data_IF_686081384531
#
_entry.id   IF_686081384531
#
_cell.length_a   1.000
_cell.length_b   1.000
_cell.length_c   1.000
_cell.angle_alpha   90.00
_cell.angle_beta   90.00
_cell.angle_gamma   90.00
#
_symmetry.space_group_name_H-M   'P 1'
#
loop_
_entity.id
_entity.type
_entity.pdbx_description
1 polymer ?
#
# COMPACT_ATOMS: atom_id res chain seq x y z
N UNK A 1 4.58 -6.30 33.48
CA UNK A 1 3.55 -6.16 32.67
C UNK A 1 4.83 -6.17 31.38
N UNK A 2 4.42 -6.93 29.93
CA UNK A 2 4.89 -7.39 28.73
C UNK A 2 4.16 -6.39 28.13
N UNK A 3 4.41 -5.15 27.36
CA UNK A 3 3.71 -4.48 26.72
C UNK A 3 3.24 -5.13 25.74
N UNK A 4 2.61 -5.53 25.71
CA UNK A 4 1.29 -6.25 24.66
C UNK A 4 1.44 -5.78 22.75
N UNK A 5 2.23 -6.05 22.03
CA UNK A 5 1.85 -5.73 20.78
C UNK A 5 0.63 -5.17 20.23
N UNK A 6 0.65 -3.86 20.48
CA UNK A 6 -0.48 -2.65 20.00
C UNK A 6 -0.84 -3.39 18.47
N UNK A 7 -2.10 -4.05 18.21
CA UNK A 7 -2.34 -4.30 16.78
C UNK A 7 -2.93 -2.47 16.29
N UNK A 8 -1.89 -2.48 15.35
CA UNK A 8 -2.34 -0.81 14.92
C UNK A 8 -3.24 -1.37 13.37
N UNK A 9 -3.88 0.32 13.95
CA UNK A 9 -4.87 0.79 12.36
C UNK A 9 -4.23 2.02 11.96
N UNK A 10 -5.05 2.73 11.56
CA UNK A 10 -4.74 4.32 10.87
C UNK A 10 -4.35 5.06 11.68
N UNK A 11 -3.30 5.78 11.67
CA UNK A 11 -2.65 6.74 12.89
C UNK A 11 -2.05 6.21 13.69
N UNK A 12 -1.57 4.56 14.14
CA UNK A 12 -0.68 4.02 15.10
C UNK A 12 -2.13 3.66 15.95
N UNK A 13 -3.07 3.56 16.37
CA UNK A 13 -4.23 3.27 16.66
C UNK A 13 -4.88 2.24 17.46
N UNK A 14 -5.52 1.66 17.99
CA UNK A 14 -5.81 -0.16 18.02
C UNK A 14 -6.80 -0.51 17.04
N UNK A 15 -6.85 -1.40 16.35
CA UNK A 15 -7.64 -1.59 15.56
C UNK A 15 -8.62 -3.36 15.76
N UNK A 16 -9.45 -3.19 14.91
CA UNK A 16 -10.70 -4.43 14.92
C UNK A 16 -9.87 -5.54 14.92
N UNK A 17 -10.52 -6.69 15.50
CA UNK A 17 -10.09 -8.00 15.80
C UNK A 17 -10.22 -9.01 14.27
N UNK A 18 -10.60 -8.48 13.10
CA UNK A 18 -11.16 -8.99 11.95
C UNK A 18 -10.23 -7.93 11.12
N UNK A 19 -9.58 -6.92 11.12
CA UNK A 19 -8.68 -6.47 10.58
C UNK A 19 -7.25 -7.00 9.78
N UNK A 20 -6.81 -6.70 8.49
CA UNK A 20 -5.96 -7.70 8.32
C UNK A 20 -4.26 -7.21 9.49
N UNK A 21 -4.92 -5.89 9.73
CA UNK A 21 -3.33 -5.73 10.74
C UNK A 21 -3.49 -6.12 12.30
N UNK A 22 -4.77 -6.87 12.31
CA UNK A 22 -4.65 -7.64 13.97
C UNK A 22 -4.09 -8.56 14.39
N UNK A 23 -2.78 -8.21 15.01
CA UNK A 23 -2.14 -9.17 15.57
C UNK A 23 -0.47 -8.59 14.81
N UNK A 24 -0.79 -7.62 14.20
CA UNK A 24 1.03 -7.42 13.11
C UNK A 24 0.95 -6.08 14.22
N UNK A 25 2.14 -5.61 14.68
CA UNK A 25 2.69 -4.33 15.33
C UNK A 25 2.61 -3.85 14.42
N UNK A 26 2.64 -2.28 13.81
CA UNK A 26 2.97 -1.86 12.89
C UNK A 26 2.37 -0.17 13.15
N UNK A 27 1.98 0.35 11.36
CA UNK A 27 1.29 1.91 11.16
C UNK A 27 0.88 1.45 10.18
N UNK A 28 -0.34 2.29 9.78
CA UNK A 28 -0.64 2.49 8.70
C UNK A 28 -1.16 3.67 8.36
N UNK A 29 -1.04 5.06 7.75
CA UNK A 29 -1.52 6.26 7.21
C UNK A 29 -1.82 5.87 5.81
N UNK A 30 -3.16 6.95 5.70
CA UNK A 30 -3.76 6.93 4.42
C UNK A 30 -3.62 8.40 3.90
N UNK A 31 -3.15 9.10 3.03
CA UNK A 31 -3.49 10.45 2.50
C UNK A 31 -4.22 10.49 1.30
N UNK A 32 -5.21 10.90 1.42
CA UNK A 32 -6.02 11.19 0.30
C UNK A 32 -5.59 12.70 -0.06
N UNK A 33 -5.92 12.97 -1.39
CA UNK A 33 -5.30 14.27 -2.23
C UNK A 33 -6.76 13.73 -3.62
N UNK A 34 -7.02 15.33 -3.88
CA UNK A 34 -8.06 15.78 -5.09
C UNK A 34 -7.04 16.31 -5.85
N UNK A 35 -6.56 15.78 -7.07
CA UNK A 35 -6.01 16.27 -8.36
C UNK A 35 -6.93 16.03 -9.66
N UNK A 36 -7.46 17.26 -9.78
CA UNK A 36 -8.12 17.73 -10.96
C UNK A 36 -9.15 17.05 -10.22
N UNK A 37 -10.09 16.31 -11.16
CA UNK A 37 -11.23 14.99 -11.45
C UNK A 37 -11.05 14.17 -10.40
N UNK A 38 -9.85 13.53 -10.40
CA UNK A 38 -9.11 12.41 -9.43
C UNK A 38 -9.65 12.62 -7.93
N UNK A 39 -9.68 11.32 -7.42
CA UNK A 39 -9.15 10.78 -6.24
C UNK A 39 -7.87 9.76 -5.96
N UNK A 40 -7.11 10.66 -5.81
CA UNK A 40 -5.75 9.47 -5.21
C UNK A 40 -5.83 9.10 -3.61
N UNK A 41 -5.67 7.82 -3.08
CA UNK A 41 -5.27 7.74 -2.08
C UNK A 41 -3.86 6.58 -1.89
N UNK A 42 -2.88 7.49 -0.83
CA UNK A 42 -1.54 7.19 -1.05
C UNK A 42 -1.68 5.89 0.36
N UNK A 43 -1.49 4.84 0.82
CA UNK A 43 -1.09 4.01 1.67
C UNK A 43 -0.10 3.57 1.94
N UNK A 44 0.36 4.22 3.14
CA UNK A 44 1.99 3.86 3.81
C UNK A 44 1.51 2.85 4.97
N UNK A 45 2.14 1.57 4.53
CA UNK A 45 2.03 0.67 5.80
C UNK A 45 3.27 0.16 6.47
N UNK A 46 3.80 0.21 7.77
CA UNK A 46 4.64 -0.22 8.40
C UNK A 46 4.53 -1.42 9.17
N UNK A 47 4.95 -3.02 9.11
CA UNK A 47 4.97 -3.81 10.30
C UNK A 47 6.19 -4.57 10.63
N UNK A 48 6.28 -4.68 12.15
CA UNK A 48 7.34 -5.47 12.48
C UNK A 48 7.93 -6.56 12.00
N UNK A 49 6.98 -7.15 11.52
CA UNK A 49 6.85 -8.85 11.27
C UNK A 49 5.70 -8.75 10.16
N UNK A 50 6.30 -9.74 8.92
CA UNK A 50 5.32 -10.55 7.73
C UNK A 50 5.77 -9.29 6.62
N UNK A 51 4.98 -8.73 5.82
CA UNK A 51 5.09 -7.63 4.90
C UNK A 51 4.17 -6.83 4.46
N UNK A 52 4.30 -5.74 4.60
CA UNK A 52 3.10 -4.29 4.63
C UNK A 52 2.34 -4.52 3.40
N UNK A 53 3.22 -5.17 1.82
CA UNK A 53 2.24 -5.28 0.62
C UNK A 53 1.13 -5.84 0.94
N UNK A 54 1.56 -7.21 1.69
CA UNK A 54 0.13 -8.49 1.80
C UNK A 54 -0.79 -8.05 2.48
N UNK A 55 -0.11 -7.02 3.94
CA UNK A 55 -1.76 -6.70 4.52
C UNK A 55 -2.48 -5.72 3.88
N UNK A 56 -1.97 -5.29 2.67
CA UNK A 56 -3.07 -4.11 1.76
C UNK A 56 -3.78 -4.75 0.74
N UNK A 57 -3.79 -5.91 0.79
CA UNK A 57 -3.99 -7.00 -0.46
C UNK A 57 -5.15 -6.85 -0.66
N UNK A 58 -6.58 -6.37 0.31
CA UNK A 58 -7.92 -6.22 0.24
C UNK A 58 -7.98 -4.86 -0.52
N UNK A 59 -7.62 -4.06 -0.04
CA UNK A 59 -7.25 -2.52 -1.35
C UNK A 59 -6.92 -2.63 -2.36
N UNK A 60 -5.33 -3.03 -2.46
CA UNK A 60 -5.21 -3.52 -3.89
C UNK A 60 -6.31 -3.99 -5.02
N UNK A 61 -6.49 -5.30 -4.04
CA UNK A 61 -8.01 -5.77 -5.07
C UNK A 61 -9.06 -5.41 -5.41
N UNK A 62 -9.78 -4.18 -4.56
CA UNK A 62 -10.82 -3.61 -4.88
C UNK A 62 -10.29 -2.36 -5.81
N UNK A 63 -9.48 -1.56 -5.55
CA UNK A 63 -8.90 -0.38 -5.99
C UNK A 63 -8.54 -0.81 -7.60
N UNK A 64 -7.89 -1.83 -7.80
CA UNK A 64 -7.30 -2.41 -9.16
C UNK A 64 -8.14 -3.68 -9.98
N UNK A 65 -9.89 -3.75 -9.22
CA UNK A 65 -10.81 -4.84 -9.59
C UNK A 65 -10.09 -6.42 -10.39
N UNK A 66 -8.73 -6.67 -9.17
CA UNK A 66 -8.33 -7.96 -9.57
C UNK A 66 -9.09 -9.04 -8.98
N UNK A 67 -9.00 -9.92 -9.89
CA UNK A 67 -9.11 -11.46 -9.64
C UNK A 67 -8.34 -11.82 -8.25
N UNK A 68 -8.90 -13.13 -7.48
CA UNK A 68 -7.13 -13.86 -6.73
C UNK A 68 -6.15 -14.20 -7.46
N UNK A 69 -6.13 -14.49 -8.48
CA UNK A 69 -4.50 -15.08 -9.20
C UNK A 69 -3.70 -13.57 -9.64
N UNK A 70 -4.60 -12.41 -10.05
CA UNK A 70 -3.85 -11.27 -10.48
C UNK A 70 -3.51 -10.76 -9.15
N UNK A 71 -3.80 -10.59 -8.29
CA UNK A 71 -3.66 -10.31 -6.59
C UNK A 71 -2.62 -10.99 -6.19
N UNK A 72 -2.75 -12.25 -6.39
CA UNK A 72 -1.78 -12.86 -5.54
C UNK A 72 -0.32 -12.82 -6.38
N UNK A 73 -0.40 -12.57 -7.67
CA UNK A 73 0.82 -12.28 -8.66
C UNK A 73 1.29 -11.24 -8.65
N UNK A 74 -0.04 -10.20 -8.46
CA UNK A 74 0.55 -8.86 -8.12
C UNK A 74 1.38 -8.04 -6.66
N UNK A 75 0.49 -8.87 -5.46
CA UNK A 75 1.55 -8.83 -4.39
C UNK A 75 2.73 -9.74 -3.87
N UNK A 76 2.74 -10.92 -4.51
CA UNK A 76 4.21 -11.45 -4.94
C UNK A 76 5.20 -10.49 -5.34
N UNK A 77 5.09 -9.99 -6.82
CA UNK A 77 5.95 -9.00 -7.17
C UNK A 77 6.13 -7.91 -6.57
N UNK A 78 5.22 -7.39 -5.61
CA UNK A 78 5.38 -6.24 -5.16
C UNK A 78 6.23 -6.42 -3.90
N UNK A 79 5.78 -7.78 -2.66
CA UNK A 79 6.73 -8.04 -1.73
C UNK A 79 8.17 -8.40 -2.19
N UNK A 80 8.39 -9.31 -3.39
CA UNK A 80 9.41 -9.21 -3.85
C UNK A 80 10.42 -8.41 -4.30
N UNK A 81 10.06 -6.99 -4.69
CA UNK A 81 10.33 -5.56 -5.22
C UNK A 81 12.05 -5.46 -4.53
N UNK A 82 12.49 -4.49 -4.99
CA UNK A 82 13.70 -3.59 -4.17
C UNK A 82 12.80 -2.50 -3.52
N UNK A 83 13.65 -2.06 -2.42
CA UNK A 83 12.89 -0.37 -1.80
C UNK A 83 13.38 0.27 -3.19
N UNK A 84 12.31 1.57 -3.54
CA UNK A 84 12.19 2.19 -4.43
C UNK A 84 11.86 1.87 -5.63
N UNK A 85 11.51 0.49 -6.28
CA UNK A 85 11.21 -0.23 -7.04
C UNK A 85 9.42 -0.16 -6.81
N UNK A 86 9.17 0.26 -7.96
CA UNK A 86 7.31 0.47 -8.52
C UNK A 86 6.84 -0.61 -9.35
N UNK A 87 5.95 -1.24 -8.35
CA UNK A 87 5.37 -2.19 -9.20
C UNK A 87 3.67 -1.78 -9.31
N UNK A 88 3.74 -2.13 -10.97
CA UNK A 88 2.18 -0.96 -11.21
C UNK A 88 0.73 -2.34 -11.82
N UNK A 89 -0.26 -2.42 -11.49
CA UNK A 89 -0.77 -3.40 -11.93
C UNK A 89 -1.07 -3.07 -13.02
N UNK A 90 -1.75 -4.48 -13.75
CA UNK A 90 -2.37 -4.43 -15.54
C UNK A 90 -3.35 -2.85 -15.59
N UNK A 91 -4.06 -2.87 -15.01
CA UNK A 91 -5.18 -1.64 -15.11
C UNK A 91 -4.70 -0.09 -14.91
N UNK A 92 -3.34 -0.13 -14.39
CA UNK A 92 -2.53 0.68 -13.98
C UNK A 92 -2.83 1.98 -13.20
N UNK A 93 -4.02 1.98 -12.57
CA UNK A 93 -4.34 2.27 -11.65
C UNK A 93 -3.97 2.49 -10.12
N UNK A 94 -3.39 1.30 -9.81
CA UNK A 94 -2.75 0.65 -8.30
C UNK A 94 -1.00 0.60 -9.01
N UNK A 95 -0.42 0.98 -7.83
CA UNK A 95 1.03 1.16 -7.80
C UNK A 95 1.57 0.96 -6.54
N UNK A 96 2.24 -0.40 -6.24
CA UNK A 96 2.80 -0.06 -4.78
C UNK A 96 4.47 0.03 -5.09
N UNK A 97 5.09 0.57 -3.92
CA UNK A 97 6.09 0.77 -4.02
C UNK A 97 7.11 0.27 -2.62
N UNK A 98 7.62 -0.65 -2.45
CA UNK A 98 8.11 -0.54 -1.22
C UNK A 98 9.09 0.27 -0.91
N UNK A 99 9.60 0.47 0.51
CA UNK A 99 10.02 1.56 0.89
C UNK A 99 11.28 1.18 1.96
N UNK A 100 12.38 1.65 2.11
CA UNK A 100 13.53 1.48 3.13
C UNK A 100 12.89 1.43 4.12
N UNK A 101 13.08 0.25 5.18
CA UNK A 101 12.48 0.86 6.59
C UNK A 101 13.00 1.05 8.02
N UNK A 102 14.42 1.28 7.31
CA UNK A 102 15.63 1.60 8.15
C UNK A 102 16.33 0.23 9.22
N UNK A 103 15.48 -0.57 9.32
CA UNK A 103 15.77 -1.32 10.36
C UNK A 103 15.06 -2.73 10.10
N UNK A 104 14.40 -3.46 11.19
CA UNK A 104 13.96 -4.17 11.33
C UNK A 104 11.74 -4.42 10.84
N UNK A 105 11.36 -5.20 10.11
CA UNK A 105 10.29 -5.09 9.52
C UNK A 105 10.16 -4.64 8.33
N UNK A 106 9.02 -4.47 7.63
CA UNK A 106 8.82 -3.94 6.46
C UNK A 106 7.98 -2.83 6.18
N UNK A 107 8.28 -2.26 5.06
CA UNK A 107 7.58 -0.48 5.14
C UNK A 107 7.24 -0.34 3.59
N UNK A 108 6.14 -0.19 3.47
CA UNK A 108 5.19 -0.39 1.83
C UNK A 108 4.58 1.16 1.35
N UNK A 109 4.06 1.53 0.19
CA UNK A 109 3.26 2.42 -0.05
C UNK A 109 2.39 1.72 -1.19
N UNK A 110 1.47 2.19 -0.82
CA UNK A 110 0.51 1.78 -2.26
C UNK A 110 -0.41 2.86 -2.84
N UNK A 111 -0.52 3.65 -3.71
CA UNK A 111 -1.41 4.40 -4.15
C UNK A 111 -1.96 3.90 -5.46
N UNK A 112 -3.15 4.14 -4.95
CA UNK A 112 -4.47 3.93 -5.87
C UNK A 112 -4.88 5.34 -6.52
N UNK A 113 -5.22 5.19 -7.89
CA UNK A 113 -6.12 6.46 -8.34
C UNK A 113 -7.12 6.06 -8.96
N UNK A 114 -8.67 6.61 -8.85
CA UNK A 114 -10.03 6.18 -8.36
C UNK A 114 -10.04 4.27 -8.64
N UNK A 115 -11.25 4.29 -9.12
CA UNK A 115 -11.23 2.74 -9.41
C UNK A 115 -11.06 2.12 -10.72
N UNK A 116 -10.42 1.06 -10.93
CA UNK A 116 -10.55 0.22 -11.73
C UNK A 116 -11.05 0.35 -13.21
N UNK A 117 -10.60 1.14 -14.00
CA UNK A 117 -10.52 1.55 -15.27
C UNK A 117 -11.60 2.66 -15.41
N UNK A 118 -11.85 3.54 -14.05
CA UNK A 118 -12.44 4.61 -14.29
C UNK A 118 -11.29 6.11 -13.77
N UNK A 119 -10.57 5.61 -13.85
CA UNK A 119 -8.93 6.87 -13.74
C UNK A 119 -9.04 7.43 -14.82
N UNK A 120 -9.22 9.01 -14.81
CA UNK A 120 -8.73 9.66 -15.45
C UNK A 120 -6.79 9.98 -16.03
N UNK A 121 -6.44 9.65 -15.46
CA UNK A 121 -4.84 9.16 -15.42
C UNK A 121 -4.47 8.43 -16.36
N UNK A 122 -3.24 8.75 -16.90
CA UNK A 122 -2.57 7.99 -17.72
C UNK A 122 -2.04 6.63 -16.37
N UNK A 123 -1.76 5.51 -17.07
CA UNK A 123 -0.63 4.80 -16.67
C UNK A 123 0.72 5.43 -16.15
N UNK A 124 1.27 6.01 -16.96
CA UNK A 124 2.37 6.71 -16.70
C UNK A 124 2.73 7.91 -15.35
N UNK A 125 1.26 8.33 -15.13
CA UNK A 125 1.14 9.56 -14.88
C UNK A 125 1.08 9.04 -13.25
N UNK A 126 0.17 7.83 -13.20
CA UNK A 126 0.11 7.02 -11.74
C UNK A 126 1.29 6.59 -11.26
N UNK A 127 2.41 6.07 -12.20
CA UNK A 127 3.54 5.48 -11.85
C UNK A 127 4.89 6.60 -11.46
N UNK A 128 4.35 7.73 -12.51
CA UNK A 128 5.60 8.76 -11.38
C UNK A 128 5.28 9.26 -10.19
N UNK A 129 3.88 9.72 -9.58
CA UNK A 129 3.25 10.09 -8.65
C UNK A 129 3.65 9.08 -7.22
N UNK A 130 3.43 7.95 -7.75
CA UNK A 130 3.79 6.61 -6.92
C UNK A 130 5.24 7.14 -6.48
N UNK A 131 6.12 7.12 -7.51
CA UNK A 131 7.54 7.60 -7.28
C UNK A 131 8.10 8.73 -6.30
N UNK A 132 7.11 9.68 -6.98
CA UNK A 132 7.37 10.85 -6.13
C UNK A 132 6.93 11.13 -4.75
N UNK A 133 5.89 10.22 -4.30
CA UNK A 133 5.45 10.00 -2.99
C UNK A 133 6.09 9.05 -2.37
N UNK A 134 7.00 7.98 -2.92
CA UNK A 134 7.90 7.05 -2.16
C UNK A 134 9.47 7.83 -2.03
N UNK A 135 9.78 8.61 -2.83
CA UNK A 135 11.15 9.29 -2.54
C UNK A 135 10.95 10.16 -1.82
N UNK A 136 9.61 10.51 -1.00
CA UNK A 136 10.02 11.59 0.31
C UNK A 136 9.80 10.76 1.56
N UNK A 137 9.53 9.78 1.18
CA UNK A 137 9.59 8.74 2.21
C UNK A 137 11.01 8.31 3.09
N UNK A 138 11.95 9.25 2.38
CA UNK A 138 13.45 8.85 2.85
C UNK A 138 13.98 9.13 4.07
#
# INVERSE_FOLDING_TARGET
>A
EADEPAATAEGGRTTDAQSPWAGKPGALITCSYHLGGEDLKVRTGAVSEGNAVYLQAPVIQAAGGMDFSTLKAYTVKGAEAKAGEAVQSGGGNVVTVRLDSGGKGDLALVLTAGDAGKTSLERGQVLALARAFASQAK
#
